data_IF_415641770136
#
_entry.id   IF_415641770136
#
_cell.length_a   1.000
_cell.length_b   1.000
_cell.length_c   1.000
_cell.angle_alpha   90.00
_cell.angle_beta   90.00
_cell.angle_gamma   90.00
#
_symmetry.space_group_name_H-M   'P 1'
#
loop_
_entity.id
_entity.type
_entity.pdbx_description
1 polymer ?
#
# COMPACT_ATOMS: atom_id res chain seq x y z
N UNK A 1 12.23 0.23 -37.43
CA UNK A 1 12.02 -0.80 -36.67
C UNK A 1 11.04 -1.61 -35.85
N UNK A 2 11.45 -2.96 -35.72
CA UNK A 2 10.10 -3.78 -35.67
C UNK A 2 10.02 -4.49 -36.69
N UNK A 3 10.73 -5.42 -37.20
CA UNK A 3 10.39 -6.40 -38.47
C UNK A 3 10.37 -7.87 -38.17
N UNK A 4 10.37 -8.09 -36.50
CA UNK A 4 9.84 -9.58 -35.86
C UNK A 4 9.21 -9.18 -34.63
N UNK A 5 7.97 -9.55 -34.44
CA UNK A 5 6.78 -9.23 -33.74
C UNK A 5 7.75 -9.48 -32.28
N UNK A 6 7.40 -8.69 -30.97
CA UNK A 6 7.79 -9.37 -30.12
C UNK A 6 7.81 -10.98 -29.35
N UNK A 7 8.34 -11.92 -29.95
CA UNK A 7 8.15 -12.91 -29.52
C UNK A 7 8.42 -13.28 -28.13
N UNK A 8 7.26 -13.75 -27.64
CA UNK A 8 7.51 -14.05 -25.73
C UNK A 8 8.17 -15.27 -25.86
N UNK A 9 8.89 -15.00 -25.07
CA UNK A 9 9.77 -15.84 -24.34
C UNK A 9 10.00 -16.52 -23.28
N UNK A 10 9.90 -17.54 -22.34
CA UNK A 10 9.56 -17.98 -21.18
C UNK A 10 10.71 -17.90 -20.68
N UNK A 11 11.06 -16.67 -20.11
CA UNK A 11 12.20 -16.31 -19.04
C UNK A 11 11.69 -16.68 -17.80
N UNK A 12 12.51 -17.46 -16.69
CA UNK A 12 11.73 -17.57 -15.27
C UNK A 12 12.25 -15.70 -14.60
N UNK A 13 10.93 -15.61 -14.77
CA UNK A 13 11.11 -13.88 -14.07
C UNK A 13 10.64 -14.07 -12.73
N UNK A 14 9.57 -15.06 -12.33
CA UNK A 14 9.31 -14.99 -10.67
C UNK A 14 10.31 -15.68 -9.80
N UNK A 15 10.96 -16.71 -10.64
CA UNK A 15 11.65 -17.67 -9.10
C UNK A 15 13.33 -16.84 -8.62
N UNK A 16 13.65 -15.76 -9.56
CA UNK A 16 14.70 -14.84 -9.21
C UNK A 16 13.69 -13.62 -8.13
N UNK A 17 13.22 -13.08 -8.33
CA UNK A 17 12.00 -11.94 -8.30
C UNK A 17 11.32 -12.29 -6.92
N UNK A 18 11.01 -13.08 -6.54
CA UNK A 18 9.77 -13.37 -5.82
C UNK A 18 10.36 -12.54 -3.97
N UNK A 19 11.65 -12.94 -3.68
CA UNK A 19 12.16 -12.70 -2.32
C UNK A 19 11.39 -10.73 -2.41
N UNK A 20 12.34 -10.01 -3.86
CA UNK A 20 11.55 -8.65 -3.97
C UNK A 20 10.20 -8.16 -3.61
N UNK A 21 9.11 -9.17 -4.12
CA UNK A 21 7.93 -9.33 -4.03
C UNK A 21 7.41 -9.30 -2.71
N UNK A 22 8.28 -10.53 -2.21
CA UNK A 22 7.40 -10.48 -0.40
C UNK A 22 8.28 -9.02 0.50
N UNK A 23 9.51 -8.58 -0.08
CA UNK A 23 9.62 -7.82 0.79
C UNK A 23 9.18 -6.54 0.60
N UNK A 24 8.49 -6.23 -0.67
CA UNK A 24 7.89 -5.40 -1.06
C UNK A 24 6.12 -5.21 -0.11
N UNK A 25 5.55 -6.74 -0.93
CA UNK A 25 3.95 -7.07 0.31
C UNK A 25 4.34 -7.20 1.78
N UNK A 26 5.52 -6.88 2.53
CA UNK A 26 6.00 -7.26 3.65
C UNK A 26 5.85 -5.37 4.16
N UNK A 27 6.49 -4.65 3.38
CA UNK A 27 6.80 -3.26 3.18
C UNK A 27 5.60 -2.14 3.10
N UNK A 28 4.48 -2.97 2.29
CA UNK A 28 3.34 -2.18 2.24
C UNK A 28 2.47 -2.64 3.77
N UNK A 29 2.09 -3.56 3.81
CA UNK A 29 1.29 -4.05 5.06
C UNK A 29 1.99 -3.22 6.58
N UNK A 30 3.30 -3.46 6.91
CA UNK A 30 3.77 -2.40 7.79
C UNK A 30 3.30 -0.88 7.36
N UNK A 31 3.38 -0.46 6.33
CA UNK A 31 3.64 1.34 6.18
C UNK A 31 1.84 1.47 5.93
N UNK A 32 0.91 0.57 5.82
CA UNK A 32 -0.47 0.25 6.00
C UNK A 32 -0.78 0.72 7.27
N UNK A 33 -0.22 0.22 8.31
CA UNK A 33 -0.69 0.00 9.55
C UNK A 33 0.04 0.95 10.34
N UNK A 34 0.78 1.81 10.04
CA UNK A 34 1.80 2.92 10.42
C UNK A 34 1.45 4.44 10.10
N UNK A 35 0.15 4.54 8.71
CA UNK A 35 -0.68 5.08 8.05
C UNK A 35 -1.71 5.56 9.24
N UNK A 36 -2.58 4.55 9.12
CA UNK A 36 -3.57 4.34 9.92
C UNK A 36 -3.71 4.97 11.28
N UNK A 37 -2.40 4.71 12.11
CA UNK A 37 -2.19 5.50 13.06
C UNK A 37 -1.67 7.02 13.02
N UNK A 38 -0.78 7.08 12.21
CA UNK A 38 -0.30 8.64 11.73
C UNK A 38 -1.32 9.71 11.58
N UNK A 39 -2.51 8.93 10.90
CA UNK A 39 -3.46 9.76 9.96
C UNK A 39 -4.93 9.78 11.65
N UNK A 40 -4.60 9.06 12.13
CA UNK A 40 -5.41 9.19 13.88
C UNK A 40 -4.75 9.68 14.78
N UNK A 41 -3.29 10.46 14.14
CA UNK A 41 -3.05 11.41 15.40
C UNK A 41 -3.28 12.47 15.89
N UNK A 42 -3.34 13.09 17.13
CA UNK A 42 -3.53 14.69 17.19
C UNK A 42 -3.81 15.94 16.02
N UNK A 43 -2.71 15.75 15.37
CA UNK A 43 -2.31 16.49 14.54
C UNK A 43 -3.14 16.76 12.86
N UNK A 44 -3.45 15.45 12.98
CA UNK A 44 -4.14 15.31 11.62
C UNK A 44 -5.55 14.61 11.88
N UNK A 45 -5.73 14.75 12.86
CA UNK A 45 -7.73 13.82 13.42
C UNK A 45 -8.59 14.86 12.81
N UNK A 46 -7.84 16.36 12.80
CA UNK A 46 -9.22 17.62 12.79
C UNK A 46 -8.88 17.82 10.79
N UNK A 47 -7.58 17.43 10.48
CA UNK A 47 -7.90 17.48 9.02
C UNK A 47 -8.90 17.31 7.90
N UNK A 48 -9.53 18.21 7.01
CA UNK A 48 -10.67 18.04 6.23
C UNK A 48 -10.50 17.32 5.44
N UNK A 49 -8.82 16.97 4.69
CA UNK A 49 -9.18 16.05 3.82
C UNK A 49 -8.56 14.54 4.64
N UNK A 50 -8.48 14.56 5.24
CA UNK A 50 -8.38 13.30 6.28
C UNK A 50 -9.62 12.10 5.77
N UNK A 51 -9.00 11.26 4.78
CA UNK A 51 -10.13 10.39 4.46
C UNK A 51 -10.50 9.12 5.78
N UNK A 52 -10.20 8.96 6.85
CA UNK A 52 -10.41 8.58 8.06
C UNK A 52 -11.19 9.46 8.69
N UNK A 53 -12.19 10.43 8.52
CA UNK A 53 -12.68 11.65 9.33
C UNK A 53 -13.59 10.87 9.85
N UNK A 54 -14.50 9.98 8.59
CA UNK A 54 -15.88 9.21 8.93
C UNK A 54 -15.50 8.00 9.70
N UNK A 55 -14.30 7.31 9.65
CA UNK A 55 -13.83 6.13 10.24
C UNK A 55 -13.28 6.28 11.89
N UNK A 56 -12.79 7.76 12.21
CA UNK A 56 -12.52 8.55 13.35
C UNK A 56 -13.60 8.75 14.18
N UNK A 57 -14.94 9.09 13.35
CA UNK A 57 -15.98 9.82 14.32
C UNK A 57 -16.38 8.57 14.42
N UNK A 58 -16.98 7.31 13.79
CA UNK A 58 -17.53 6.42 14.20
C UNK A 58 -16.81 5.55 15.35
N UNK A 59 -15.64 5.21 15.53
CA UNK A 59 -14.99 5.05 16.33
C UNK A 59 -15.18 5.36 17.87
N UNK A 60 -14.85 6.61 17.68
CA UNK A 60 -14.88 7.74 18.99
C UNK A 60 -16.75 8.02 19.40
N UNK A 61 -17.46 7.60 18.74
CA UNK A 61 -18.92 7.73 19.16
C UNK A 61 -18.86 6.32 20.17
N UNK A 62 -18.35 5.00 19.84
CA UNK A 62 -18.67 3.64 20.60
C UNK A 62 -17.70 3.77 22.30
N UNK A 63 -16.94 5.33 22.65
CA UNK A 63 -16.97 4.98 23.62
C UNK A 63 -18.10 5.51 24.63
#
# INVERSE_FOLDING_TARGET
LIMFGLRKWPTPVAKPLWPFGVAAALTFYLVSGLQDAAVQSEQYRHDPKNPHAQKIAATSGHH
#
